data_IF_607085213498
#
_entry.id   IF_607085213498
#
_cell.length_a   1.000
_cell.length_b   1.000
_cell.length_c   1.000
_cell.angle_alpha   90.00
_cell.angle_beta   90.00
_cell.angle_gamma   90.00
#
_symmetry.space_group_name_H-M   'P 1'
#
loop_
_entity.id
_entity.type
_entity.pdbx_description
1 polymer ?
#
# COMPACT_ATOMS: atom_id res chain seq x y z
N UNK A 1 7.07 -1.00 11.52
CA UNK A 1 6.50 -1.82 10.27
C UNK A 1 6.36 -0.67 9.56
N UNK A 2 6.08 -0.67 7.99
CA UNK A 2 6.44 0.38 6.77
C UNK A 2 5.09 1.20 6.93
N UNK A 3 4.40 2.16 7.65
CA UNK A 3 2.93 1.96 7.60
C UNK A 3 3.17 3.59 7.64
N UNK A 4 4.31 4.11 7.28
CA UNK A 4 5.30 6.00 6.68
C UNK A 4 5.11 6.02 5.63
N UNK A 5 4.74 7.14 5.07
CA UNK A 5 5.23 7.17 3.65
C UNK A 5 6.25 7.22 3.14
N UNK A 6 7.31 8.58 4.11
CA UNK A 6 9.14 8.44 4.00
C UNK A 6 9.29 6.62 3.95
N UNK A 7 9.08 5.93 4.55
CA UNK A 7 9.51 4.99 4.24
C UNK A 7 9.24 3.79 2.86
N UNK A 8 8.17 4.10 2.66
CA UNK A 8 7.58 3.30 1.19
C UNK A 8 7.90 4.39 -0.01
N UNK A 9 8.41 5.70 0.47
CA UNK A 9 8.67 6.76 -0.57
C UNK A 9 10.87 5.94 -1.22
N UNK A 10 11.16 5.61 -0.01
CA UNK A 10 12.32 5.14 0.00
C UNK A 10 12.73 3.69 -0.42
N UNK A 11 11.63 3.05 -0.35
CA UNK A 11 11.98 2.05 -0.56
C UNK A 11 10.98 1.93 -2.30
N UNK A 12 10.58 2.79 -2.68
CA UNK A 12 10.14 2.57 -4.20
C UNK A 12 11.49 3.39 -5.13
N UNK A 13 12.04 4.22 -4.23
CA UNK A 13 13.35 4.46 -5.05
C UNK A 13 13.94 3.60 -5.04
N UNK A 14 14.38 3.34 -3.92
CA UNK A 14 15.39 2.07 -4.09
C UNK A 14 14.94 1.05 -4.87
N UNK A 15 14.15 0.51 -5.34
CA UNK A 15 12.92 -0.51 -5.98
C UNK A 15 13.44 -0.29 -7.63
N UNK A 16 13.51 1.42 -7.88
CA UNK A 16 13.28 2.15 -9.06
C UNK A 16 14.99 1.98 -9.35
N UNK A 17 16.19 2.46 -8.66
CA UNK A 17 16.91 2.28 -8.38
C UNK A 17 17.85 0.83 -9.26
N UNK A 18 17.00 0.04 -9.01
CA UNK A 18 18.01 -1.40 -9.25
C UNK A 18 16.78 -2.31 -10.17
N UNK A 19 15.79 -1.51 -11.04
CA UNK A 19 15.30 -1.55 -12.46
C UNK A 19 14.20 -2.35 -11.77
N UNK A 20 13.27 -1.90 -10.77
CA UNK A 20 12.37 -2.99 -10.64
C UNK A 20 11.21 -1.76 -10.17
N UNK A 21 10.11 -1.80 -10.68
CA UNK A 21 8.72 -1.43 -10.46
C UNK A 21 8.18 -1.48 -9.76
N UNK A 22 7.65 -0.80 -8.59
CA UNK A 22 6.71 -1.45 -7.79
C UNK A 22 5.23 -1.42 -7.97
N UNK A 23 4.89 -2.44 -7.60
CA UNK A 23 3.49 -2.93 -8.47
C UNK A 23 2.60 -3.30 -7.21
N UNK A 24 2.32 -3.48 -6.29
CA UNK A 24 1.19 -3.73 -5.57
C UNK A 24 1.54 -3.26 -3.94
N UNK A 25 1.04 -2.67 -3.06
CA UNK A 25 1.43 -2.48 -1.60
C UNK A 25 0.27 -3.11 -1.14
N UNK A 26 0.53 -4.68 -0.62
CA UNK A 26 -0.75 -5.23 0.48
C UNK A 26 -1.36 -4.60 1.61
N UNK A 27 -2.15 -4.09 1.81
CA UNK A 27 -2.60 -3.61 2.82
C UNK A 27 -2.88 -5.10 3.78
N UNK A 28 -2.38 -5.48 5.05
CA UNK A 28 -2.64 -6.46 5.60
C UNK A 28 -4.11 -6.84 5.58
N UNK A 29 -4.27 -7.70 5.74
CA UNK A 29 -6.44 -8.54 5.70
C UNK A 29 -5.91 -8.76 7.34
N UNK A 30 -7.05 -7.96 7.90
CA UNK A 30 -7.13 -7.99 9.01
C UNK A 30 -8.08 -9.54 9.48
N UNK A 31 -6.78 -10.28 10.76
CA UNK A 31 -7.25 -11.26 10.97
C UNK A 31 -8.43 -10.97 12.09
N UNK A 32 -9.69 -11.96 12.07
CA UNK A 32 -10.60 -11.33 12.37
C UNK A 32 -10.75 -11.55 13.86
N UNK A 33 -10.71 -10.52 14.54
CA UNK A 33 -10.99 -10.53 16.07
C UNK A 33 -10.21 -9.26 16.84
N UNK A 34 -10.50 -8.19 16.47
CA UNK A 34 -10.19 -7.09 16.87
C UNK A 34 -10.92 -5.92 16.27
N UNK A 35 -12.25 -5.56 16.89
CA UNK A 35 -13.11 -4.40 16.24
C UNK A 35 -12.67 -2.76 16.65
N UNK A 36 -11.24 -2.37 17.04
CA UNK A 36 -10.85 -1.27 17.22
C UNK A 36 -9.18 -0.97 16.85
N UNK A 37 -8.98 -1.61 15.12
CA UNK A 37 -7.91 -1.21 14.89
C UNK A 37 -8.41 -0.81 13.66
N UNK A 38 -9.06 -0.05 13.88
CA UNK A 38 -9.51 0.40 12.04
C UNK A 38 -8.28 1.06 11.49
N UNK A 39 -7.26 0.90 10.52
CA UNK A 39 -6.65 1.50 9.49
C UNK A 39 -7.85 1.61 8.47
N UNK A 40 -8.84 3.10 9.11
CA UNK A 40 -9.44 3.87 8.80
C UNK A 40 -9.34 3.80 6.99
N UNK A 41 -10.00 3.82 6.13
CA UNK A 41 -10.37 3.74 4.54
C UNK A 41 -9.20 5.34 4.48
N UNK A 42 -9.75 6.34 5.34
CA UNK A 42 -9.36 8.23 5.52
C UNK A 42 -7.04 7.99 5.59
N UNK A 43 -6.79 6.60 6.43
CA UNK A 43 -5.46 6.53 6.68
C UNK A 43 -4.91 5.63 5.49
N UNK A 44 -5.37 5.53 5.02
CA UNK A 44 -5.35 4.68 3.22
C UNK A 44 -4.99 5.61 2.43
N UNK A 45 -5.78 6.47 2.01
CA UNK A 45 -6.15 7.64 1.27
C UNK A 45 -5.14 8.83 1.73
N UNK A 46 -4.82 8.89 3.03
CA UNK A 46 -3.67 9.83 3.28
C UNK A 46 -2.72 9.41 2.62
N UNK A 47 -2.09 8.27 3.26
CA UNK A 47 -0.98 7.45 2.12
C UNK A 47 -0.48 7.58 0.77
N UNK A 48 -2.01 6.99 0.00
CA UNK A 48 -1.76 7.65 -1.46
C UNK A 48 -1.34 8.77 -2.09
N UNK A 49 -2.55 9.74 -0.93
CA UNK A 49 -1.92 11.12 -1.53
C UNK A 49 -0.86 11.65 -1.19
N UNK A 50 0.35 11.18 0.26
CA UNK A 50 1.46 11.81 0.40
C UNK A 50 2.36 10.70 -0.31
N UNK A 51 2.34 9.63 -0.90
CA UNK A 51 3.12 8.93 -1.81
C UNK A 51 2.93 9.64 -3.07
N UNK A 52 1.79 9.72 -4.03
CA UNK A 52 1.79 10.77 -4.80
C UNK A 52 2.37 12.61 -5.03
N UNK A 53 2.36 12.70 -3.68
CA UNK A 53 2.97 14.38 -3.59
C UNK A 53 4.73 14.19 -3.78
N UNK A 54 4.99 12.95 -3.30
CA UNK A 54 6.24 12.56 -3.35
C UNK A 54 6.99 12.15 -4.69
N UNK A 55 6.30 10.80 -5.25
CA UNK A 55 7.09 10.06 -6.29
C UNK A 55 6.05 10.12 -7.73
N UNK A 56 6.56 10.16 -8.55
CA UNK A 56 5.89 10.00 -10.00
C UNK A 56 4.97 8.97 -9.89
N UNK A 57 3.80 9.50 -10.71
CA UNK A 57 2.73 8.47 -10.22
C UNK A 57 3.05 6.87 -11.04
N UNK A 58 4.40 6.53 -11.65
CA UNK A 58 4.16 5.58 -11.97
C UNK A 58 5.40 4.49 -11.08
N UNK A 59 5.48 5.24 -9.97
CA UNK A 59 6.59 4.88 -8.63
C UNK A 59 5.62 4.50 -7.29
N UNK A 60 4.06 5.00 -7.27
CA UNK A 60 3.29 4.91 -6.31
C UNK A 60 2.86 3.39 -6.75
N UNK A 61 3.35 2.46 -5.91
CA UNK A 61 2.25 1.16 -5.99
C UNK A 61 0.74 1.40 -5.99
N UNK A 62 0.38 0.08 -6.63
CA UNK A 62 -1.31 0.00 -6.58
C UNK A 62 -1.35 -0.52 -4.91
N UNK A 63 -2.46 0.09 -3.89
CA UNK A 63 -2.95 -0.88 -3.08
C UNK A 63 -3.81 -1.71 -3.29
N UNK A 64 -3.96 -2.94 -2.84
CA UNK A 64 -4.47 -3.81 -2.99
C UNK A 64 -4.73 -4.57 -1.23
N UNK A 65 -5.78 -5.31 -1.11
CA UNK A 65 -6.11 -6.00 -0.10
C UNK A 65 -6.25 -6.86 -0.38
N UNK A 66 -5.94 -8.05 0.41
CA UNK A 66 -6.64 -9.41 -0.10
C UNK A 66 -7.82 -9.68 0.96
N UNK A 67 -8.61 -10.77 0.37
CA UNK A 67 -10.03 -10.84 0.91
C UNK A 67 -10.11 -12.22 1.29
N UNK A 68 -9.60 -12.61 2.63
CA UNK A 68 -9.51 -14.38 2.84
C UNK A 68 -10.90 -14.69 2.58
N UNK A 69 -10.80 -15.99 1.37
CA UNK A 69 -12.15 -16.29 1.10
C UNK A 69 -12.15 -16.19 -0.52
N UNK A 70 -12.08 -15.44 -1.26
CA UNK A 70 -12.40 -15.59 -3.28
C UNK A 70 -10.98 -16.00 -3.84
N UNK A 71 -11.36 -17.07 -4.28
CA UNK A 71 -10.74 -17.87 -5.12
C UNK A 71 -9.49 -17.09 -6.30
N UNK A 72 -10.18 -15.50 -6.24
CA UNK A 72 -9.40 -14.67 -7.22
C UNK A 72 -9.43 -13.68 -7.38
N UNK A 73 -8.60 -12.74 -7.59
CA UNK A 73 -7.92 -11.37 -7.20
C UNK A 73 -9.47 -10.42 -7.94
N UNK A 74 -9.86 -9.27 -7.12
CA UNK A 74 -10.80 -8.18 -7.49
C UNK A 74 -10.19 -6.38 -7.67
N UNK A 75 -9.63 -6.01 -8.50
CA UNK A 75 -9.30 -5.47 -8.60
C UNK A 75 -10.07 -4.27 -8.03
N UNK A 76 -9.87 -3.46 -6.54
CA UNK A 76 -10.39 -2.12 -6.42
C UNK A 76 -10.07 -0.74 -6.94
#
# INVERSE_FOLDING_TARGET
>A
MNDDAETLVRLSEGLFEIGVLPYYLHLLDRVSGAGHFEVEPDRIELLQRQLLQQLPGYLVPRMVREIAGEASKTPV
#
